data_IF_381168854232
#
_entry.id   IF_381168854232
#
_cell.length_a   1.000
_cell.length_b   1.000
_cell.length_c   1.000
_cell.angle_alpha   90.00
_cell.angle_beta   90.00
_cell.angle_gamma   90.00
#
_symmetry.space_group_name_H-M   'P 1'
#
loop_
_entity.id
_entity.type
_entity.pdbx_description
1 polymer ?
#
# COMPACT_ATOMS: atom_id res chain seq x y z
N UNK A 1 55.62 -50.14 -41.92
CA UNK A 1 54.27 -48.35 -42.70
C UNK A 1 53.10 -48.78 -41.74
N UNK A 2 53.38 -48.30 -40.47
CA UNK A 2 52.16 -47.65 -39.98
C UNK A 2 52.34 -46.17 -39.14
N UNK A 3 51.33 -45.48 -39.77
CA UNK A 3 51.10 -44.24 -38.96
C UNK A 3 50.40 -44.48 -37.62
N UNK A 4 50.87 -43.86 -36.81
CA UNK A 4 50.67 -44.08 -34.78
C UNK A 4 50.08 -42.33 -34.76
N UNK A 5 48.83 -42.10 -35.17
CA UNK A 5 47.81 -40.71 -35.12
C UNK A 5 48.12 -40.41 -33.57
N UNK A 6 48.42 -39.12 -32.55
CA UNK A 6 48.84 -39.16 -31.64
C UNK A 6 47.61 -38.05 -31.48
N UNK A 7 46.66 -38.16 -30.65
CA UNK A 7 45.46 -37.23 -30.41
C UNK A 7 45.88 -36.74 -28.89
N UNK A 8 45.81 -35.27 -28.99
CA UNK A 8 45.92 -34.39 -28.30
C UNK A 8 44.48 -34.25 -27.13
N UNK A 9 44.23 -34.36 -26.18
CA UNK A 9 43.28 -34.38 -25.20
C UNK A 9 43.15 -32.81 -24.98
N UNK A 10 42.46 -31.77 -25.36
CA UNK A 10 42.10 -30.46 -24.85
C UNK A 10 41.63 -30.29 -23.08
N UNK A 11 41.86 -30.42 -22.52
CA UNK A 11 40.84 -30.26 -21.18
C UNK A 11 40.36 -28.87 -20.96
N UNK A 12 39.18 -29.03 -20.72
CA UNK A 12 37.89 -27.59 -20.98
C UNK A 12 37.96 -27.70 -19.29
N UNK A 13 38.36 -26.19 -18.80
CA UNK A 13 38.19 -25.74 -17.81
C UNK A 13 36.81 -24.96 -17.82
N UNK A 14 35.86 -26.15 -16.91
CA UNK A 14 34.50 -25.43 -16.86
C UNK A 14 34.60 -24.43 -15.62
N UNK A 15 34.24 -23.24 -16.35
CA UNK A 15 33.89 -22.25 -15.09
C UNK A 15 32.49 -22.63 -14.82
N UNK A 16 32.45 -22.95 -13.40
CA UNK A 16 31.35 -22.68 -12.59
C UNK A 16 30.60 -21.11 -12.48
N UNK A 17 29.97 -20.53 -13.20
CA UNK A 17 29.23 -19.96 -12.30
C UNK A 17 28.23 -20.04 -11.54
N UNK A 18 28.78 -19.09 -10.56
CA UNK A 18 27.52 -19.07 -9.23
C UNK A 18 27.08 -18.01 -9.27
N UNK A 19 25.57 -18.83 -9.98
CA UNK A 19 24.07 -18.30 -9.74
C UNK A 19 23.73 -17.57 -8.74
N UNK A 20 23.91 -15.94 -8.48
CA UNK A 20 24.02 -15.71 -7.23
C UNK A 20 21.86 -15.30 -7.57
N UNK A 21 20.98 -16.31 -7.04
CA UNK A 21 19.72 -16.02 -7.20
C UNK A 21 19.12 -15.07 -6.01
N UNK A 22 19.09 -14.21 -6.46
CA UNK A 22 18.90 -12.55 -5.51
C UNK A 22 16.87 -13.24 -5.29
N UNK A 23 17.08 -13.58 -4.11
CA UNK A 23 15.15 -14.03 -3.67
C UNK A 23 14.70 -12.69 -3.50
N UNK A 24 13.63 -12.21 -4.11
CA UNK A 24 12.83 -11.29 -3.57
C UNK A 24 12.60 -10.69 -2.34
N UNK A 25 12.93 -9.74 -1.66
CA UNK A 25 12.40 -9.33 -0.63
C UNK A 25 11.27 -10.10 -0.65
N UNK A 26 10.39 -10.61 0.40
CA UNK A 26 9.35 -11.44 0.68
C UNK A 26 8.39 -10.39 0.55
N UNK A 27 6.99 -9.78 0.35
CA UNK A 27 6.16 -9.25 0.38
C UNK A 27 6.23 -9.85 1.80
N UNK A 28 5.73 -8.84 2.78
CA UNK A 28 5.27 -9.22 3.89
C UNK A 28 3.67 -8.82 3.70
N UNK A 29 3.27 -9.46 4.11
CA UNK A 29 1.48 -9.00 4.23
C UNK A 29 0.92 -9.50 5.37
N UNK A 30 -0.30 -8.92 5.97
CA UNK A 30 -1.22 -9.14 7.25
C UNK A 30 -2.70 -8.68 6.79
N UNK A 31 -3.34 -10.02 6.13
CA UNK A 31 -4.78 -9.89 6.13
C UNK A 31 -5.24 -9.50 7.49
N UNK A 32 -6.08 -8.67 7.71
CA UNK A 32 -6.99 -8.66 9.20
C UNK A 32 -7.77 -10.16 9.45
N UNK A 33 -6.87 -10.18 11.04
CA UNK A 33 -7.05 -11.52 11.71
C UNK A 33 -8.51 -11.64 11.90
N UNK A 34 -9.17 -12.81 11.58
CA UNK A 34 -10.37 -13.02 11.90
C UNK A 34 -10.70 -13.52 13.72
N UNK A 35 -10.03 -13.61 14.53
CA UNK A 35 -9.84 -13.51 15.55
C UNK A 35 -10.20 -12.09 16.63
N UNK A 36 -10.03 -11.49 15.51
CA UNK A 36 -10.28 -9.52 15.93
C UNK A 36 -11.67 -9.13 15.06
N UNK A 37 -12.60 -9.97 14.72
CA UNK A 37 -14.02 -9.86 13.99
C UNK A 37 -14.90 -9.51 15.37
N UNK A 38 -15.20 -7.96 14.86
CA UNK A 38 -16.27 -7.08 15.81
C UNK A 38 -15.05 -6.28 16.48
N UNK A 39 -13.77 -5.80 16.27
CA UNK A 39 -13.10 -5.00 17.15
C UNK A 39 -11.98 -4.38 16.06
N UNK A 40 -11.25 -3.67 16.83
CA UNK A 40 -10.39 -2.89 16.11
C UNK A 40 -9.29 -4.07 15.65
N UNK A 41 -8.54 -4.03 14.68
CA UNK A 41 -7.55 -4.99 13.80
C UNK A 41 -6.10 -4.88 15.14
N UNK A 42 -5.64 -5.87 15.67
CA UNK A 42 -5.03 -5.88 16.58
C UNK A 42 -3.58 -5.46 15.70
N UNK A 43 -2.17 -4.90 16.50
CA UNK A 43 -1.25 -4.60 16.16
C UNK A 43 -1.25 -3.07 15.06
N UNK A 44 -2.40 -2.94 15.01
CA UNK A 44 -2.10 -0.95 14.38
C UNK A 44 -2.96 -0.03 15.26
N UNK A 45 -2.66 0.97 15.37
CA UNK A 45 -3.22 2.47 15.60
C UNK A 45 -3.73 2.81 14.87
N UNK A 46 -5.26 3.26 14.88
CA UNK A 46 -5.84 4.42 14.43
C UNK A 46 -6.49 5.19 15.05
N UNK A 47 -6.65 6.15 14.04
CA UNK A 47 -7.16 8.12 14.25
C UNK A 47 -7.27 8.95 13.41
N UNK A 48 -7.61 10.16 13.90
CA UNK A 48 -7.67 10.89 12.70
C UNK A 48 -7.36 12.28 12.51
N UNK A 49 -6.62 12.92 11.52
CA UNK A 49 -5.67 13.75 11.20
C UNK A 49 -6.51 15.63 11.42
N UNK A 50 -6.94 16.33 12.23
CA UNK A 50 -7.82 17.08 12.13
C UNK A 50 -9.43 16.79 12.98
N UNK A 51 -9.27 15.48 13.94
CA UNK A 51 -10.57 14.98 14.71
C UNK A 51 -11.50 14.65 14.29
N UNK A 52 -12.47 14.06 14.83
CA UNK A 52 -13.51 12.84 14.84
C UNK A 52 -13.71 12.07 15.34
N UNK A 53 -14.44 10.96 15.16
CA UNK A 53 -15.05 9.76 15.79
C UNK A 53 -14.83 8.63 14.31
N UNK A 54 -13.48 8.06 13.96
CA UNK A 54 -13.35 7.36 12.92
C UNK A 54 -13.56 5.98 13.79
N UNK A 55 -14.37 4.75 12.95
CA UNK A 55 -15.21 3.75 13.75
C UNK A 55 -13.86 2.52 12.95
N UNK A 56 -12.87 1.90 13.15
CA UNK A 56 -12.24 0.94 12.49
C UNK A 56 -12.65 -0.35 13.35
N UNK A 57 -13.06 -1.29 12.21
CA UNK A 57 -13.55 -2.60 12.93
C UNK A 57 -12.96 -3.73 11.74
N UNK A 58 -12.96 -5.01 12.47
CA UNK A 58 -12.64 -5.97 11.13
C UNK A 58 -13.95 -6.15 11.39
N UNK A 59 -14.61 -6.75 9.93
CA UNK A 59 -15.92 -7.37 9.47
C UNK A 59 -15.44 -8.75 8.74
N UNK A 60 -16.28 -9.86 8.88
CA UNK A 60 -16.67 -10.61 7.42
C UNK A 60 -17.29 -9.88 6.77
N UNK A 61 -16.45 -10.31 5.24
CA UNK A 61 -16.96 -9.52 4.07
C UNK A 61 -17.52 -11.26 3.26
N UNK A 62 -18.07 -11.60 2.35
CA UNK A 62 -18.49 -12.38 1.74
C UNK A 62 -17.99 -12.39 0.22
N UNK A 63 -17.45 -11.07 0.00
CA UNK A 63 -17.35 -10.15 -1.28
C UNK A 63 -15.62 -10.61 -1.46
N UNK A 64 -14.83 -10.94 -0.30
CA UNK A 64 -13.40 -9.68 -0.46
C UNK A 64 -12.34 -11.05 -0.39
N UNK A 65 -12.82 -12.08 -1.75
CA UNK A 65 -12.26 -13.13 -1.95
C UNK A 65 -11.85 -14.02 -1.00
N UNK A 66 -11.73 -15.23 -0.87
CA UNK A 66 -11.59 -16.44 0.07
C UNK A 66 -12.34 -16.37 1.26
N UNK A 67 -13.34 -15.42 1.28
CA UNK A 67 -14.04 -15.02 2.42
C UNK A 67 -12.76 -14.17 4.03
N UNK A 68 -11.67 -13.59 3.25
CA UNK A 68 -10.83 -13.01 4.20
C UNK A 68 -11.94 -11.80 5.29
N UNK A 69 -11.25 -11.62 6.46
CA UNK A 69 -11.61 -10.55 6.78
C UNK A 69 -11.42 -9.19 6.39
N UNK A 70 -12.24 -8.39 6.70
CA UNK A 70 -11.88 -7.19 5.96
C UNK A 70 -11.96 -5.79 7.21
N UNK A 71 -10.83 -4.71 7.24
CA UNK A 71 -11.10 -3.70 8.18
C UNK A 71 -12.14 -2.80 7.09
N UNK A 72 -12.65 -2.30 8.26
CA UNK A 72 -13.82 -1.26 7.71
C UNK A 72 -13.95 0.09 8.51
N UNK A 73 -13.38 0.99 7.72
CA UNK A 73 -14.17 2.73 8.34
C UNK A 73 -15.33 2.52 8.48
N UNK A 74 -16.09 3.09 9.54
CA UNK A 74 -17.63 3.79 8.92
C UNK A 74 -18.05 4.35 10.34
N UNK A 75 -17.11 4.74 10.45
CA UNK A 75 -17.26 6.06 11.28
C UNK A 75 -16.83 7.87 10.81
N UNK A 76 -17.48 8.62 11.47
CA UNK A 76 -16.59 10.02 10.53
C UNK A 76 -15.36 10.69 11.21
N UNK A 77 -14.99 11.47 10.32
CA UNK A 77 -13.42 12.13 10.66
C UNK A 77 -12.66 13.06 9.91
N UNK A 78 -12.18 13.97 9.83
CA UNK A 78 -11.50 14.76 8.82
C UNK A 78 -10.43 14.39 8.04
N UNK A 79 -9.51 13.15 8.73
CA UNK A 79 -8.81 12.43 7.76
C UNK A 79 -8.54 11.42 8.83
N UNK A 80 -9.50 10.00 8.54
CA UNK A 80 -9.25 9.01 9.40
C UNK A 80 -8.02 8.22 8.93
N UNK A 81 -7.22 7.48 9.75
CA UNK A 81 -6.31 6.63 9.19
C UNK A 81 -6.01 5.34 10.29
N UNK A 82 -5.88 4.42 10.02
CA UNK A 82 -5.09 3.00 10.46
C UNK A 82 -3.46 2.59 9.79
N UNK A 83 -2.76 2.48 10.70
CA UNK A 83 -1.54 1.97 10.39
C UNK A 83 -0.95 1.23 11.07
N UNK A 84 -0.25 0.00 10.67
CA UNK A 84 0.06 -0.89 10.98
C UNK A 84 1.94 -0.61 11.88
N UNK A 85 1.94 -1.10 12.95
CA UNK A 85 2.36 -0.22 14.18
C UNK A 85 4.18 -1.11 14.18
N UNK A 86 4.07 -2.33 13.58
CA UNK A 86 5.78 -2.57 13.49
C UNK A 86 6.14 -2.40 12.15
N UNK A 87 6.06 -1.63 11.43
CA UNK A 87 6.43 -1.24 9.92
C UNK A 87 7.29 0.12 10.06
N UNK A 88 7.83 0.10 9.60
CA UNK A 88 8.88 1.35 9.12
C UNK A 88 10.10 0.76 7.69
N UNK A 89 9.41 1.75 6.62
CA UNK A 89 9.97 1.81 5.57
C UNK A 89 10.07 3.00 5.08
N UNK A 90 11.40 3.35 4.53
CA UNK A 90 12.09 4.68 4.22
C UNK A 90 11.67 4.41 2.60
N UNK A 91 12.05 3.56 1.97
CA UNK A 91 11.42 3.02 0.36
C UNK A 91 11.25 1.42 0.53
N UNK A 92 9.98 1.71 -0.77
CA UNK A 92 9.47 0.13 -0.86
C UNK A 92 8.34 0.27 -1.72
N UNK A 93 7.16 -0.35 -0.96
CA UNK A 93 5.53 -0.38 -1.75
C UNK A 93 4.52 -0.80 -0.64
N UNK A 94 3.68 -0.16 -0.59
CA UNK A 94 2.34 -0.55 -0.30
C UNK A 94 1.32 -1.02 -0.85
N UNK A 95 0.79 -1.71 -0.73
CA UNK A 95 -0.68 -2.36 -1.15
C UNK A 95 -2.15 -2.32 -0.66
N UNK A 96 -3.07 -2.21 -1.26
CA UNK A 96 -4.18 -2.77 -0.49
C UNK A 96 -5.64 -2.88 -1.42
N UNK A 97 -6.07 -3.71 -1.17
CA UNK A 97 -7.87 -4.09 -2.33
C UNK A 97 -8.90 -3.02 -0.90
N UNK A 98 -9.56 -2.36 -1.66
CA UNK A 98 -10.48 -1.45 -1.03
C UNK A 98 -11.65 -1.46 -1.72
N UNK A 99 -12.41 -0.99 -1.55
CA UNK A 99 -14.19 -0.92 -1.45
C UNK A 99 -14.83 0.20 -1.52
N UNK A 100 -15.12 1.12 -2.12
CA UNK A 100 -15.90 2.15 -1.30
C UNK A 100 -17.12 1.80 -1.15
N UNK A 101 -18.06 2.00 -0.09
CA UNK A 101 -19.48 0.78 0.27
C UNK A 101 -20.58 2.32 0.40
N UNK A 102 -20.01 3.52 0.69
CA UNK A 102 -21.07 4.56 1.03
C UNK A 102 -20.32 6.06 1.31
N UNK A 103 -20.96 6.81 1.67
CA UNK A 103 -20.35 8.02 1.82
C UNK A 103 -21.32 9.64 0.99
N UNK A 104 -21.78 10.99 1.58
CA UNK A 104 -22.03 11.76 1.04
C UNK A 104 -21.06 12.95 0.59
N UNK A 105 -20.22 12.95 1.49
CA UNK A 105 -19.18 14.22 1.07
C UNK A 105 -17.88 13.51 0.35
N UNK A 106 -17.47 12.09 0.99
CA UNK A 106 -16.41 11.69 0.00
C UNK A 106 -16.91 9.78 0.03
N UNK A 107 -16.24 9.17 -0.77
CA UNK A 107 -15.88 7.59 -1.10
C UNK A 107 -14.97 6.97 -1.18
N UNK A 108 -13.89 7.62 -0.50
CA UNK A 108 -12.45 7.22 -0.15
C UNK A 108 -12.14 6.20 0.00
N UNK A 109 -11.02 5.32 -0.41
CA UNK A 109 -10.33 4.39 0.17
C UNK A 109 -8.69 4.86 -0.48
N UNK A 110 -7.72 4.99 0.78
CA UNK A 110 -5.87 5.33 0.70
C UNK A 110 -5.22 4.51 1.40
N UNK A 111 -3.80 4.40 0.93
CA UNK A 111 -3.13 4.03 1.23
C UNK A 111 -2.19 5.57 2.74
N UNK A 112 -1.48 5.25 3.37
CA UNK A 112 -0.29 5.87 4.15
C UNK A 112 1.07 5.37 4.33
N UNK A 113 1.65 5.92 4.34
CA UNK A 113 3.22 5.66 3.67
C UNK A 113 4.45 6.41 4.28
N UNK A 114 5.28 6.15 5.39
CA UNK A 114 6.45 7.05 5.47
C UNK A 114 5.63 7.64 6.72
N UNK A 115 4.32 7.22 7.42
CA UNK A 115 3.93 8.02 8.72
C UNK A 115 4.78 8.01 9.88
N UNK A 116 4.55 9.36 10.27
CA UNK A 116 5.86 9.59 11.45
C UNK A 116 4.73 9.54 12.43
N UNK A 117 3.77 10.30 12.44
CA UNK A 117 2.44 10.40 13.53
C UNK A 117 1.48 10.97 13.08
N UNK A 118 0.26 11.26 13.71
CA UNK A 118 -1.08 11.14 13.13
C UNK A 118 -1.43 12.60 12.36
N UNK A 119 -0.12 13.55 12.16
CA UNK A 119 -0.20 15.13 11.33
C UNK A 119 1.03 14.74 10.68
N UNK A 120 1.67 13.58 10.41
CA UNK A 120 3.11 14.00 9.77
C UNK A 120 3.33 12.64 8.47
N UNK A 121 2.48 12.80 7.21
CA UNK A 121 2.74 11.60 6.29
C UNK A 121 2.21 11.89 5.12
N UNK A 122 2.51 10.72 3.58
CA UNK A 122 2.27 11.13 3.08
C UNK A 122 0.87 9.69 2.75
N UNK A 123 -0.18 10.57 1.67
CA UNK A 123 -1.40 9.92 1.17
C UNK A 123 -1.43 9.47 -0.54
N UNK A 124 -1.99 8.55 -0.68
CA UNK A 124 -2.29 8.31 -1.89
C UNK A 124 -4.00 8.21 -1.90
N UNK A 125 -4.92 8.27 -2.76
CA UNK A 125 -6.40 8.36 -2.35
C UNK A 125 -6.96 8.29 -3.57
N UNK A 126 -7.84 7.19 -4.43
CA UNK A 126 -8.86 6.79 -4.87
C UNK A 126 -10.04 7.27 -4.23
N UNK A 127 -11.03 8.00 -5.28
CA UNK A 127 -12.64 8.08 -4.95
C UNK A 127 -13.49 8.42 -5.77
N UNK A 128 -14.35 7.11 -5.37
CA UNK A 128 -15.65 7.36 -6.00
C UNK A 128 -16.74 8.05 -6.50
N UNK A 129 -16.62 9.20 -5.79
CA UNK A 129 -17.52 10.11 -6.06
C UNK A 129 -16.99 11.04 -6.91
N UNK A 130 -15.60 11.57 -6.61
CA UNK A 130 -14.93 12.32 -7.82
C UNK A 130 -14.27 11.81 -8.86
N UNK A 131 -14.51 10.31 -8.76
CA UNK A 131 -13.63 9.60 -10.08
C UNK A 131 -12.50 10.02 -10.48
N UNK A 132 -11.35 10.17 -9.34
CA UNK A 132 -9.57 10.39 -8.95
C UNK A 132 -8.92 9.33 -8.54
N UNK A 133 -7.74 9.92 -8.61
CA UNK A 133 -6.21 9.28 -7.68
C UNK A 133 -5.61 10.40 -7.67
N UNK A 134 -5.79 10.92 -6.22
CA UNK A 134 -4.44 11.87 -5.70
C UNK A 134 -3.77 11.66 -4.63
N UNK A 135 -2.88 12.63 -5.10
CA UNK A 135 -1.48 12.45 -4.32
C UNK A 135 -1.25 13.11 -2.71
N UNK A 136 -1.24 13.02 -1.79
CA UNK A 136 -1.01 14.29 -0.77
C UNK A 136 0.49 14.37 -0.04
N UNK A 137 0.90 15.16 0.65
CA UNK A 137 1.73 15.00 2.13
C UNK A 137 0.89 15.62 2.66
N UNK A 138 0.55 15.40 4.05
CA UNK A 138 0.50 16.04 5.56
C UNK A 138 1.26 16.17 6.25
N UNK A 139 1.54 17.87 6.67
CA UNK A 139 2.55 18.21 7.60
C UNK A 139 1.98 19.28 8.65
N UNK A 140 1.96 18.60 10.13
CA UNK A 140 1.44 19.84 10.98
C UNK A 140 -0.07 19.49 10.83
N UNK A 141 -0.59 18.36 10.79
CA UNK A 141 -2.17 18.18 10.83
C UNK A 141 -2.53 18.95 9.10
N UNK A 142 -1.76 19.58 8.64
CA UNK A 142 -2.29 19.98 7.42
C UNK A 142 -1.81 19.61 6.19
N UNK A 143 -2.86 19.17 5.29
CA UNK A 143 -3.18 18.29 4.14
C UNK A 143 -2.63 19.24 2.61
N UNK A 144 -1.76 19.10 1.74
CA UNK A 144 -1.69 19.43 0.71
C UNK A 144 -1.71 18.81 -0.17
N UNK A 145 -2.00 19.25 -1.03
CA UNK A 145 -2.77 18.64 -2.69
C UNK A 145 -0.94 18.56 -3.38
N UNK A 146 -0.64 17.46 -4.22
CA UNK A 146 1.12 17.01 -4.77
C UNK A 146 0.51 17.16 -6.55
N UNK A 147 -0.66 15.83 -6.12
CA UNK A 147 -1.29 15.83 -8.04
C UNK A 147 -3.12 15.11 -7.47
N UNK A 148 -3.30 15.02 -8.65
CA UNK A 148 -4.78 15.02 -9.03
C UNK A 148 -5.49 14.62 -10.08
N UNK A 149 -5.59 13.27 -10.29
CA UNK A 149 -5.44 12.95 -11.68
C UNK A 149 -6.80 11.86 -11.64
N UNK A 150 -8.05 12.38 -13.25
CA UNK A 150 -9.05 11.85 -13.59
C UNK A 150 -8.83 10.54 -13.42
N UNK A 151 -9.71 9.18 -12.83
CA UNK A 151 -9.45 8.03 -13.10
C UNK A 151 -10.62 6.95 -12.63
N UNK A 152 -11.82 6.19 -13.49
CA UNK A 152 -12.30 5.92 -12.80
C UNK A 152 -12.48 5.08 -11.96
N UNK A 153 -13.58 5.29 -10.77
CA UNK A 153 -13.44 4.67 -9.33
C UNK A 153 -14.63 3.90 -9.28
N UNK A 154 -15.10 2.74 -9.34
CA UNK A 154 -16.67 2.52 -9.53
C UNK A 154 -16.93 2.34 -8.03
N UNK A 155 -18.11 2.91 -7.05
CA UNK A 155 -18.73 2.65 -6.26
C UNK A 155 -19.08 1.12 -5.68
N UNK A 156 -18.96 0.66 -5.00
CA UNK A 156 -19.09 -1.05 -4.17
C UNK A 156 -18.55 -1.94 -5.02
N UNK A 157 -17.47 -1.72 -5.97
CA UNK A 157 -16.57 -2.51 -6.53
C UNK A 157 -15.33 -2.63 -5.93
N UNK A 158 -14.60 -3.81 -5.68
CA UNK A 158 -12.77 -3.84 -5.39
C UNK A 158 -12.39 -3.64 -6.36
N UNK A 159 -11.44 -2.71 -5.63
CA UNK A 159 -10.40 -2.34 -6.24
C UNK A 159 -9.29 -2.03 -5.66
N UNK A 160 -7.55 -1.95 -6.36
CA UNK A 160 -6.39 -2.28 -5.52
C UNK A 160 -5.46 -0.91 -5.95
N UNK A 161 -5.55 -0.57 -5.05
CA UNK A 161 -4.58 1.01 -4.65
C UNK A 161 -3.03 0.57 -4.67
N UNK A 162 -1.85 1.08 -5.10
CA UNK A 162 -0.49 0.09 -4.84
C UNK A 162 0.31 1.78 -5.35
N UNK A 163 0.99 2.00 -4.11
CA UNK A 163 2.37 3.31 -3.82
C UNK A 163 3.42 2.25 -4.40
N UNK A 164 4.30 2.47 -4.98
CA UNK A 164 5.68 2.68 -4.81
C UNK A 164 7.01 3.94 -4.43
N UNK A 165 7.54 3.82 -3.89
CA UNK A 165 8.40 5.35 -3.05
C UNK A 165 9.79 4.66 -3.02
N UNK A 166 10.54 5.34 -3.69
CA UNK A 166 12.09 5.33 -3.57
C UNK A 166 12.91 6.11 -3.60
N UNK A 167 13.48 7.13 -2.67
CA UNK A 167 13.95 8.49 -2.59
C UNK A 167 13.11 9.32 -2.29
N UNK A 168 12.70 9.99 -3.29
CA UNK A 168 11.98 11.38 -3.60
C UNK A 168 11.01 10.83 -5.26
N UNK A 169 11.09 9.75 -5.55
CA UNK A 169 10.10 9.15 -6.30
C UNK A 169 8.73 8.53 -5.75
N UNK A 170 7.67 8.88 -6.20
CA UNK A 170 6.48 8.09 -6.01
C UNK A 170 5.65 8.26 -7.12
N UNK A 171 5.34 6.70 -7.31
CA UNK A 171 4.27 5.94 -7.90
C UNK A 171 3.11 5.44 -7.82
N UNK A 172 1.78 6.06 -8.28
CA UNK A 172 0.54 5.39 -7.96
C UNK A 172 0.12 4.80 -8.80
N UNK A 173 -0.83 3.29 -8.20
CA UNK A 173 -1.45 2.44 -9.50
C UNK A 173 -2.69 2.62 -8.79
N UNK A 174 -3.74 2.41 -9.66
CA UNK A 174 -4.79 2.12 -9.69
C UNK A 174 -5.60 0.58 -10.42
N UNK A 175 -5.69 -0.35 -10.07
CA UNK A 175 -6.08 -1.84 -10.65
C UNK A 175 -5.01 -2.12 -11.40
N UNK A 176 -3.48 -2.13 -11.44
CA UNK A 176 -2.54 -1.97 -12.30
C UNK A 176 -2.03 -0.98 -12.82
N UNK A 177 -2.96 -0.13 -13.24
CA UNK A 177 -2.54 1.47 -14.20
C UNK A 177 -2.02 2.10 -13.50
N UNK A 178 -0.85 2.45 -13.42
CA UNK A 178 -0.25 3.99 -12.70
C UNK A 178 -0.60 5.09 -13.73
N UNK A 179 -1.42 5.81 -12.03
CA UNK A 179 -1.97 7.56 -12.73
C UNK A 179 -1.00 8.53 -12.19
N UNK A 180 -0.19 8.27 -11.38
CA UNK A 180 0.65 8.91 -11.06
C UNK A 180 2.12 8.79 -10.63
N UNK A 181 3.17 9.69 -11.59
CA UNK A 181 4.58 9.66 -11.57
C UNK A 181 5.05 11.15 -11.02
N UNK A 182 5.24 10.81 -9.76
CA UNK A 182 5.93 12.67 -8.97
C UNK A 182 7.18 12.76 -8.19
N UNK A 183 7.75 13.38 -7.70
CA UNK A 183 8.97 14.08 -7.30
C UNK A 183 8.50 14.42 -5.90
N UNK A 184 8.53 14.17 -4.34
CA UNK A 184 8.17 14.89 -3.09
C UNK A 184 9.43 14.46 -2.18
N UNK A 185 10.01 15.59 -1.80
CA UNK A 185 10.68 15.42 -0.17
C UNK A 185 10.35 15.68 1.21
N UNK A 186 8.73 16.02 0.67
CA UNK A 186 8.65 16.77 2.46
C UNK A 186 8.40 16.13 3.79
N UNK A 187 8.56 14.22 2.88
CA UNK A 187 8.22 13.38 4.17
C UNK A 187 9.62 12.41 3.91
N UNK A 188 10.37 13.19 4.49
CA UNK A 188 11.74 11.70 4.41
C UNK A 188 12.02 10.96 5.59
N UNK A 189 12.30 9.77 4.86
CA UNK A 189 13.28 8.58 5.97
C UNK A 189 11.98 7.49 6.83
N UNK A 190 12.18 6.56 7.21
CA UNK A 190 11.26 5.80 7.20
C UNK A 190 10.25 6.28 8.26
N UNK A 191 9.55 5.35 7.98
CA UNK A 191 7.81 5.54 8.89
C UNK A 191 7.01 4.36 8.19
N UNK A 192 5.68 4.72 9.01
CA UNK A 192 4.75 3.54 9.57
C UNK A 192 3.94 3.14 7.97
N UNK A 193 3.45 2.13 7.42
CA UNK A 193 2.22 1.67 6.58
C UNK A 193 0.71 1.79 6.89
N UNK A 194 0.13 1.83 6.10
CA UNK A 194 -1.42 1.49 6.62
C UNK A 194 -2.60 2.03 5.73
N UNK A 195 -3.50 2.30 5.79
CA UNK A 195 -4.76 2.42 4.94
C UNK A 195 -5.09 3.99 5.48
N UNK A 196 -6.33 4.66 4.90
CA UNK A 196 -6.64 5.89 4.82
C UNK A 196 -8.16 6.24 4.26
N UNK A 197 -8.97 6.99 4.76
CA UNK A 197 -10.26 7.41 4.50
C UNK A 197 -10.80 9.02 4.59
N UNK A 198 -11.32 9.68 4.09
CA UNK A 198 -11.57 10.96 4.13
C UNK A 198 -13.36 10.87 4.40
N UNK A 199 -13.35 11.98 5.61
CA UNK A 199 -15.00 12.50 5.84
C UNK A 199 -16.07 11.47 5.91
N UNK A 200 -17.07 10.82 5.57
CA UNK A 200 -17.72 9.97 6.46
C UNK A 200 -17.79 8.80 5.59
N UNK A 201 -16.88 8.45 4.36
CA UNK A 201 -16.30 7.32 3.75
C UNK A 201 -16.93 5.90 4.22
N UNK A 202 -17.38 5.59 3.81
CA UNK A 202 -17.81 3.69 4.48
C UNK A 202 -16.33 3.10 3.29
N UNK A 203 -15.92 2.80 4.23
CA UNK A 203 -14.64 1.88 3.41
C UNK A 203 -14.15 0.31 3.98
N UNK A 204 -14.78 -0.28 2.96
CA UNK A 204 -13.54 -1.99 3.51
C UNK A 204 -12.02 -1.73 2.66
N UNK A 205 -11.31 -2.73 3.37
CA UNK A 205 -10.16 -2.88 2.94
C UNK A 205 -9.66 -4.60 3.41
N UNK A 206 -8.76 -5.12 2.40
CA UNK A 206 -8.32 -6.33 2.56
C UNK A 206 -7.23 -6.58 1.64
N UNK A 207 -6.55 -7.74 1.85
CA UNK A 207 -4.93 -7.93 1.34
C UNK A 207 -4.44 -6.89 1.36
N UNK A 208 -3.84 -6.39 2.95
CA UNK A 208 -2.90 -5.33 2.89
C UNK A 208 -2.00 -5.92 2.65
N UNK A 209 -0.54 -5.49 1.99
CA UNK A 209 0.95 -5.92 1.39
C UNK A 209 1.50 -4.76 1.28
N UNK A 210 3.36 -4.82 1.75
CA UNK A 210 3.70 -4.19 1.63
C UNK A 210 5.59 -5.01 1.76
N UNK A 211 6.42 -4.03 1.02
CA UNK A 211 7.54 -4.56 1.36
C UNK A 211 8.59 -3.32 1.27
N UNK A 212 10.06 -3.54 1.70
CA UNK A 212 10.42 -2.86 1.49
C UNK A 212 11.33 -2.36 0.03
N UNK A 213 12.14 -1.85 -0.47
CA UNK A 213 12.67 -2.23 -1.91
C UNK A 213 13.95 -2.82 -1.42
N UNK A 214 15.10 -3.63 -2.28
CA UNK A 214 15.81 -4.23 -2.42
C UNK A 214 16.74 -3.26 -2.43
N UNK A 215 18.00 -3.04 -1.79
CA UNK A 215 18.89 -2.23 -1.59
C UNK A 215 20.02 -2.66 -2.53
#
# INVERSE_FOLDING_TARGET
>A
MNDIHFLRRLGGIGALGLSCCIVPAGAAGGGFDAANIGAAPAGWTCGSTGGGSPRWTVEADATSGEHAPVLKQSGRGKFPWCVKKDTSLADGWVQVRFKPLSGKEDQAGGLVWRWKNGDNYYVARANALENNVSLYYTEAGSRKTLKYVDAPVAAGSWHTLRVEFVGTRIAVFLDGKRYIDHQDDHISGAGAVGVWTKADSVTAFTDFTYAASAR
#
